data_IF_942769765639
#
_entry.id   IF_942769765639
#
_cell.length_a   1.000
_cell.length_b   1.000
_cell.length_c   1.000
_cell.angle_alpha   90.00
_cell.angle_beta   90.00
_cell.angle_gamma   90.00
#
_symmetry.space_group_name_H-M   'P 1'
#
loop_
_entity.id
_entity.type
_entity.pdbx_description
1 polymer ?
#
# COMPACT_ATOMS: atom_id res chain seq x y z
N UNK A 1 -11.03 15.08 12.16
CA UNK A 1 -11.63 15.25 11.23
C UNK A 1 -10.78 14.83 9.45
N UNK A 2 -9.83 15.97 9.56
CA UNK A 2 -9.49 15.86 8.12
C UNK A 2 -8.71 14.26 7.82
N UNK A 3 -7.66 13.56 8.88
CA UNK A 3 -7.48 12.39 9.21
C UNK A 3 -8.49 11.14 8.27
N UNK A 4 -9.33 11.36 8.82
CA UNK A 4 -10.58 10.48 8.95
C UNK A 4 -10.99 10.49 7.24
N UNK A 5 -11.16 11.98 6.87
CA UNK A 5 -11.66 12.44 5.51
C UNK A 5 -10.62 11.87 4.21
N UNK A 6 -9.29 12.00 4.63
CA UNK A 6 -8.24 11.24 3.51
C UNK A 6 -8.04 9.91 3.75
N UNK A 7 -8.50 9.23 5.04
CA UNK A 7 -8.04 7.37 4.79
C UNK A 7 -8.91 6.69 3.70
N UNK A 8 -8.09 6.09 3.34
CA UNK A 8 -8.60 4.83 1.88
C UNK A 8 -9.84 4.37 2.74
N UNK A 9 -9.92 3.11 4.29
CA UNK A 9 -10.82 3.00 4.73
C UNK A 9 -11.74 3.34 5.80
N UNK A 10 -10.95 4.33 6.32
CA UNK A 10 -11.36 5.06 7.71
C UNK A 10 -9.87 4.83 8.74
N UNK A 11 -10.03 5.44 9.92
CA UNK A 11 -9.07 4.82 10.89
C UNK A 11 -10.25 4.65 12.54
N UNK A 12 -9.23 3.55 13.07
CA UNK A 12 -9.89 2.79 14.17
C UNK A 12 -9.87 4.28 15.37
N UNK A 13 -10.18 4.26 16.71
CA UNK A 13 -9.92 5.01 17.85
C UNK A 13 -8.41 5.44 18.33
N UNK A 14 -7.74 4.07 18.33
CA UNK A 14 -6.74 3.70 18.81
C UNK A 14 -5.59 4.35 17.88
N UNK A 15 -5.69 4.21 15.90
CA UNK A 15 -4.98 5.23 15.14
C UNK A 15 -5.29 6.46 15.18
N UNK A 16 -6.24 6.88 15.54
CA UNK A 16 -6.11 8.55 15.70
C UNK A 16 -5.99 9.37 16.68
N UNK A 17 -5.84 8.42 18.01
CA UNK A 17 -5.65 9.05 19.15
C UNK A 17 -3.75 8.59 18.90
N UNK A 18 -3.41 8.07 18.58
CA UNK A 18 -1.66 7.33 17.97
C UNK A 18 -0.69 8.77 16.97
N UNK A 19 -2.45 9.22 16.23
CA UNK A 19 -1.57 9.87 15.15
C UNK A 19 -2.15 11.16 15.90
N UNK A 20 -2.86 11.47 16.50
CA UNK A 20 -2.97 13.17 16.97
C UNK A 20 -1.96 12.94 18.27
N UNK A 21 -1.65 12.56 18.86
CA UNK A 21 -1.10 12.00 20.47
C UNK A 21 -1.83 12.87 21.39
N UNK A 22 -3.21 12.37 21.37
CA UNK A 22 -4.16 13.01 22.61
C UNK A 22 -4.37 12.35 23.62
N UNK A 23 -5.02 12.70 24.64
CA UNK A 23 -5.55 11.69 25.84
C UNK A 23 -6.89 11.22 25.27
N UNK A 24 -7.40 9.79 25.36
CA UNK A 24 -8.64 9.46 25.69
C UNK A 24 -9.51 10.12 25.98
N UNK A 25 -9.24 10.85 26.82
CA UNK A 25 -10.39 11.43 27.50
C UNK A 25 -10.93 13.11 26.91
N UNK A 26 -10.10 13.11 26.18
CA UNK A 26 -10.35 14.15 24.86
C UNK A 26 -10.76 14.21 23.39
N UNK A 27 -10.51 12.99 23.20
CA UNK A 27 -10.77 11.84 22.42
C UNK A 27 -12.49 11.39 21.90
N UNK A 28 -12.71 10.81 23.20
CA UNK A 28 -13.83 10.50 23.84
C UNK A 28 -15.26 11.54 23.81
N UNK A 29 -14.68 13.25 24.28
CA UNK A 29 -15.38 14.16 24.33
C UNK A 29 -15.59 14.31 23.07
N UNK A 30 -14.80 14.69 22.12
CA UNK A 30 -14.69 15.26 20.70
C UNK A 30 -15.55 13.95 19.83
N UNK A 31 -15.08 12.50 20.15
CA UNK A 31 -15.95 11.73 19.14
C UNK A 31 -17.09 11.93 19.19
N UNK A 32 -17.82 11.81 20.73
CA UNK A 32 -19.67 11.76 20.94
C UNK A 32 -20.13 12.85 20.21
N UNK A 33 -19.29 14.56 19.97
CA UNK A 33 -19.84 16.05 19.21
C UNK A 33 -20.17 15.21 18.13
N UNK A 34 -19.25 13.97 17.46
CA UNK A 34 -19.11 14.33 16.10
C UNK A 34 -19.68 12.54 15.66
N UNK A 35 -20.16 11.82 16.30
CA UNK A 35 -20.70 10.38 16.44
C UNK A 35 -21.72 10.49 15.04
N UNK A 36 -22.77 11.66 14.71
CA UNK A 36 -23.40 11.73 13.98
C UNK A 36 -23.50 11.65 12.55
N UNK A 37 -22.01 12.08 12.24
CA UNK A 37 -21.37 12.24 11.09
C UNK A 37 -20.46 11.42 10.34
N UNK A 38 -20.22 9.96 11.66
CA UNK A 38 -19.55 9.18 11.40
C UNK A 38 -20.37 7.85 11.00
N UNK A 39 -19.25 7.14 10.08
CA UNK A 39 -19.96 5.85 10.01
C UNK A 39 -18.89 4.90 10.59
N UNK A 40 -19.15 3.82 11.28
CA UNK A 40 -18.34 3.16 12.09
C UNK A 40 -18.56 1.98 10.93
N UNK A 41 -17.54 1.14 10.48
CA UNK A 41 -17.63 -0.16 10.18
C UNK A 41 -16.54 -1.25 10.42
N UNK A 42 -16.54 -1.96 11.19
CA UNK A 42 -15.44 -3.39 11.42
C UNK A 42 -13.96 -1.91 12.71
N UNK A 43 -15.05 -1.57 13.23
CA UNK A 43 -14.42 -0.55 13.67
C UNK A 43 -13.56 0.50 13.81
N UNK A 44 -13.55 0.63 11.91
CA UNK A 44 -13.18 2.22 11.23
C UNK A 44 -13.71 3.15 11.35
N UNK A 45 -13.72 4.26 11.36
CA UNK A 45 -14.07 5.62 11.51
C UNK A 45 -14.04 5.70 9.86
N UNK A 46 -14.88 6.40 9.36
CA UNK A 46 -15.30 6.91 7.94
C UNK A 46 -16.47 8.36 8.15
N UNK A 47 -16.51 8.98 7.02
CA UNK A 47 -17.64 10.09 6.70
C UNK A 47 -18.71 9.62 6.58
N UNK A 48 -19.99 9.91 6.91
CA UNK A 48 -21.40 9.02 6.69
C UNK A 48 -21.73 9.54 5.33
N UNK A 49 -21.52 11.02 5.22
CA UNK A 49 -22.21 11.80 4.10
C UNK A 49 -21.28 12.75 3.38
N UNK A 50 -21.67 12.48 2.28
CA UNK A 50 -20.87 12.99 0.92
C UNK A 50 -20.86 14.66 1.34
N UNK A 51 -22.02 15.31 1.38
CA UNK A 51 -22.17 16.29 1.97
C UNK A 51 -21.09 17.03 3.09
N UNK A 52 -21.20 16.32 4.26
CA UNK A 52 -20.23 15.96 5.69
C UNK A 52 -18.50 16.37 5.14
N UNK A 53 -18.37 15.13 3.92
CA UNK A 53 -16.87 15.50 3.22
C UNK A 53 -16.72 16.68 2.60
N UNK A 54 -17.36 17.28 1.63
CA UNK A 54 -17.07 18.10 1.31
C UNK A 54 -16.95 19.47 2.27
N UNK A 55 -17.97 19.61 3.16
CA UNK A 55 -18.14 20.84 4.23
C UNK A 55 -16.58 20.60 5.14
N UNK A 56 -15.64 19.31 5.33
CA UNK A 56 -14.84 19.23 5.56
C UNK A 56 -13.82 19.16 4.88
N UNK A 57 -13.57 18.92 3.82
CA UNK A 57 -12.82 19.35 2.44
C UNK A 57 -12.81 20.96 2.49
N UNK A 58 -13.63 21.66 2.08
CA UNK A 58 -13.26 23.07 2.27
C UNK A 58 -13.08 23.75 3.07
N UNK A 59 -13.61 23.34 4.34
CA UNK A 59 -12.70 24.21 5.58
C UNK A 59 -11.36 23.68 6.25
N UNK A 60 -11.05 22.84 5.95
CA UNK A 60 -9.83 22.15 6.67
C UNK A 60 -8.95 21.30 5.84
N UNK A 61 -9.17 21.62 4.27
CA UNK A 61 -7.98 20.37 3.45
C UNK A 61 -8.28 21.19 1.99
N UNK A 62 -8.50 22.44 2.04
CA UNK A 62 -8.64 23.66 0.99
C UNK A 62 -6.98 24.04 0.38
N UNK A 63 -6.42 23.53 1.08
CA UNK A 63 -4.96 23.53 0.40
C UNK A 63 -4.25 22.43 0.46
N UNK A 64 -3.49 22.32 -0.99
CA UNK A 64 -2.74 21.00 -1.30
C UNK A 64 -1.91 20.40 -0.37
N UNK A 65 -1.11 21.17 0.07
CA UNK A 65 -0.02 21.20 1.30
C UNK A 65 -0.47 21.14 2.59
N UNK A 66 -1.67 21.42 2.99
CA UNK A 66 -2.44 20.92 4.13
C UNK A 66 -2.95 19.19 3.81
N UNK A 67 -3.24 18.62 2.32
CA UNK A 67 -3.74 17.40 2.44
C UNK A 67 -2.51 16.80 2.34
N UNK A 68 -1.50 16.96 1.40
CA UNK A 68 -0.04 16.39 1.64
C UNK A 68 0.22 16.30 2.89
N UNK A 69 0.53 16.97 3.65
CA UNK A 69 0.60 16.98 5.58
C UNK A 69 0.14 15.59 6.17
N UNK A 70 -1.38 15.61 6.43
CA UNK A 70 -2.31 15.27 6.77
C UNK A 70 -1.58 13.54 6.25
N UNK A 71 -1.80 13.25 4.95
CA UNK A 71 -1.41 12.36 4.39
C UNK A 71 -0.51 11.73 4.92
N UNK A 72 1.03 12.57 4.89
CA UNK A 72 1.97 11.83 4.93
C UNK A 72 2.22 11.34 6.81
N UNK A 73 1.50 12.15 7.11
CA UNK A 73 1.31 11.21 8.92
C UNK A 73 0.62 9.98 8.84
N UNK A 74 -0.44 9.74 8.15
CA UNK A 74 -1.15 8.98 7.99
C UNK A 74 0.17 7.70 7.23
N UNK A 75 1.01 7.79 6.32
CA UNK A 75 2.13 7.52 6.14
C UNK A 75 3.13 6.17 7.35
N UNK A 76 3.46 8.30 8.00
CA UNK A 76 4.50 7.76 8.84
C UNK A 76 3.59 6.58 10.01
N UNK A 77 2.45 6.74 10.79
CA UNK A 77 2.18 5.87 11.26
C UNK A 77 1.49 4.59 11.17
N UNK A 78 1.39 3.93 9.81
CA UNK A 78 1.65 2.86 9.55
C UNK A 78 3.09 2.04 8.94
N UNK A 79 3.65 2.78 8.75
CA UNK A 79 5.31 2.67 8.16
C UNK A 79 6.00 2.01 9.18
N UNK A 80 5.54 2.93 10.51
CA UNK A 80 6.17 2.68 11.86
C UNK A 80 5.81 1.02 12.53
N UNK A 81 4.51 0.31 11.62
CA UNK A 81 4.07 -0.92 12.36
C UNK A 81 4.30 -1.73 11.53
N UNK A 82 4.25 -3.27 12.06
CA UNK A 82 4.23 -4.29 11.11
C UNK A 82 3.39 -4.49 9.73
N UNK A 83 3.89 -4.86 8.76
CA UNK A 83 3.55 -5.32 7.06
C UNK A 83 2.45 -6.19 7.96
N UNK A 84 1.29 -5.72 7.79
CA UNK A 84 -0.33 -6.75 7.80
C UNK A 84 -1.32 -5.77 6.46
N UNK A 85 -2.18 -6.68 6.20
CA UNK A 85 -3.21 -5.44 5.03
C UNK A 85 -3.98 -4.31 5.53
N UNK A 86 -3.68 -4.27 6.58
CA UNK A 86 -4.00 -3.38 7.13
C UNK A 86 -3.20 -2.16 6.57
N UNK A 87 -1.72 -2.06 6.80
CA UNK A 87 -0.78 -1.25 6.42
C UNK A 87 -1.14 -1.27 5.06
N UNK A 88 -0.86 -1.78 4.05
CA UNK A 88 -0.75 -1.97 2.29
C UNK A 88 -1.91 -1.88 1.68
N UNK A 89 -3.10 -1.37 2.42
CA UNK A 89 -4.43 -0.89 2.25
C UNK A 89 -4.46 0.56 1.95
N UNK A 90 -3.83 1.06 2.90
CA UNK A 90 -3.64 2.70 3.47
C UNK A 90 -2.02 3.15 3.04
N UNK A 91 -1.41 2.47 3.05
CA UNK A 91 -0.03 3.37 3.24
C UNK A 91 0.76 3.46 1.72
N UNK A 92 0.69 2.61 0.59
CA UNK A 92 0.74 2.82 -0.38
C UNK A 92 -0.35 3.62 -1.14
N UNK A 93 -1.61 3.86 -0.63
CA UNK A 93 -2.44 4.80 -0.99
C UNK A 93 -2.16 5.77 -0.92
N UNK A 94 -1.86 6.11 0.18
CA UNK A 94 -1.72 7.47 0.72
C UNK A 94 -0.48 7.83 -0.27
N UNK A 95 0.87 7.34 -0.11
CA UNK A 95 1.85 7.77 -0.88
C UNK A 95 2.13 8.06 -2.13
N UNK A 96 0.85 7.15 -3.04
CA UNK A 96 0.21 7.48 -4.51
C UNK A 96 -0.33 9.06 -4.42
N UNK A 97 -1.10 9.23 -3.34
CA UNK A 97 -2.10 10.33 -4.00
C UNK A 97 -0.91 11.73 -3.31
N UNK A 98 0.03 11.52 -2.19
CA UNK A 98 0.98 12.68 -2.55
C UNK A 98 1.98 12.56 -3.01
N UNK A 99 2.23 11.71 -4.62
CA UNK A 99 3.28 11.92 -5.19
C UNK A 99 4.38 11.33 -4.88
N UNK A 100 4.33 10.50 -3.52
CA UNK A 100 5.85 10.13 -3.14
C UNK A 100 6.48 9.06 -3.85
N UNK A 101 6.98 8.93 -5.04
CA UNK A 101 7.19 8.38 -6.25
C UNK A 101 8.11 7.43 -5.62
N UNK A 102 9.06 7.87 -4.74
CA UNK A 102 10.16 6.94 -4.59
C UNK A 102 9.94 6.10 -3.67
N UNK A 103 9.66 6.68 -2.44
CA UNK A 103 8.90 5.75 -1.27
C UNK A 103 7.99 4.80 -1.67
N UNK A 104 6.81 5.07 -2.57
CA UNK A 104 6.19 4.09 -2.73
C UNK A 104 6.46 2.85 -3.86
N UNK A 105 7.81 3.04 -4.71
CA UNK A 105 8.49 2.38 -5.34
C UNK A 105 8.75 1.38 -4.29
N UNK A 106 9.52 1.83 -3.45
CA UNK A 106 10.43 1.19 -2.66
C UNK A 106 9.45 0.45 -1.39
N UNK A 107 8.16 0.90 -1.25
CA UNK A 107 7.19 -0.19 -0.52
C UNK A 107 6.57 -1.18 -1.32
N UNK A 108 6.44 -0.97 -2.74
CA UNK A 108 5.31 -1.68 -3.47
C UNK A 108 6.50 -3.23 -4.03
N UNK A 109 8.12 -2.50 -3.49
CA UNK A 109 9.08 -3.46 -3.67
C UNK A 109 9.28 -4.18 -3.14
N UNK A 110 8.61 -4.13 -1.39
CA UNK A 110 9.01 -4.91 -0.40
C UNK A 110 8.25 -6.32 -0.65
N UNK A 111 8.96 -7.73 -0.80
CA UNK A 111 7.93 -8.46 -0.58
C UNK A 111 7.20 -9.06 -0.01
N UNK A 112 6.81 -8.52 1.35
CA UNK A 112 5.83 -9.25 1.97
C UNK A 112 4.82 -7.94 1.80
N UNK A 113 5.10 -6.24 1.31
CA UNK A 113 3.83 -5.77 0.82
C UNK A 113 2.97 -6.22 -0.27
N UNK A 114 4.15 -6.62 -1.31
CA UNK A 114 3.77 -6.94 -2.57
C UNK A 114 3.26 -8.63 -2.26
N UNK A 115 3.37 -9.15 -1.44
CA UNK A 115 2.39 -10.34 -1.62
C UNK A 115 0.79 -10.08 -0.84
N UNK A 116 0.84 -9.29 0.24
CA UNK A 116 -0.71 -8.82 0.64
C UNK A 116 -1.15 -8.00 -0.39
N UNK A 117 -0.85 -7.55 -1.56
CA UNK A 117 -1.16 -6.36 -2.28
C UNK A 117 -1.53 -7.78 -3.14
N UNK A 118 -0.83 -8.83 -3.83
CA UNK A 118 -1.18 -9.19 -4.71
C UNK A 118 -2.39 -10.47 -4.41
N UNK A 119 -2.55 -10.96 -3.33
CA UNK A 119 -3.51 -12.11 -2.40
C UNK A 119 -4.51 -11.31 -2.57
N UNK A 120 -5.03 -10.22 -3.34
CA UNK A 120 -5.88 -9.68 -2.92
C UNK A 120 -6.68 -9.01 -4.67
N UNK A 121 -8.00 -8.78 -4.99
CA UNK A 121 -8.31 -8.38 -6.55
C UNK A 121 -8.30 -7.11 -6.20
N UNK A 122 -8.69 -6.48 -5.07
CA UNK A 122 -8.00 -4.81 -5.37
C UNK A 122 -6.93 -4.37 -5.00
N UNK A 123 -6.38 -4.68 -4.26
CA UNK A 123 -4.68 -5.10 -4.08
C UNK A 123 -3.66 -5.28 -5.71
N UNK A 124 -4.43 -6.39 -6.15
CA UNK A 124 -3.91 -6.06 -7.33
C UNK A 124 -4.19 -5.24 -8.54
N UNK A 125 -5.51 -4.71 -8.48
CA UNK A 125 -5.40 -3.74 -9.47
C UNK A 125 -5.02 -2.22 -8.62
N UNK A 126 -4.90 -1.76 -7.54
CA UNK A 126 -3.75 -1.19 -7.16
C UNK A 126 -2.26 -0.90 -7.22
N UNK A 127 -2.09 -2.34 -7.37
CA UNK A 127 -0.75 -2.50 -7.86
C UNK A 127 0.09 -1.88 -8.97
N UNK A 128 -1.27 -2.90 -10.21
CA UNK A 128 -1.38 -2.13 -11.74
C UNK A 128 -1.37 -0.52 -11.70
N UNK A 129 -2.22 -0.03 -10.89
CA UNK A 129 -2.21 1.85 -11.07
C UNK A 129 -0.81 2.19 -10.58
N UNK A 130 -0.40 1.41 -9.60
CA UNK A 130 1.20 1.93 -8.83
C UNK A 130 2.03 1.93 -10.11
N UNK A 131 2.26 0.76 -10.12
CA UNK A 131 3.34 0.18 -11.39
C UNK A 131 3.21 1.10 -12.65
N UNK A 132 2.07 1.03 -13.22
CA UNK A 132 1.91 1.88 -14.53
C UNK A 132 2.07 3.33 -14.29
N UNK A 133 1.72 3.73 -12.86
CA UNK A 133 2.29 5.61 -12.75
C UNK A 133 3.83 5.86 -12.61
N UNK A 134 4.34 4.37 -12.13
CA UNK A 134 5.71 4.39 -12.19
C UNK A 134 6.74 4.49 -13.18
N UNK A 135 5.71 3.53 -14.03
CA UNK A 135 6.42 3.26 -15.83
C UNK A 135 5.98 4.40 -16.62
N UNK A 136 5.00 4.88 -16.42
CA UNK A 136 4.69 5.94 -16.70
C UNK A 136 5.12 7.77 -17.18
N UNK A 137 6.01 7.68 -15.95
CA UNK A 137 6.58 9.29 -14.80
C UNK A 137 8.29 9.05 -15.13
N UNK A 138 8.59 9.45 -14.78
CA UNK A 138 9.99 10.32 -14.50
C UNK A 138 11.29 9.12 -14.27
N UNK A 139 10.68 7.88 -13.88
CA UNK A 139 11.61 6.84 -13.59
C UNK A 139 11.87 6.16 -14.79
N UNK A 140 12.99 6.27 -15.14
CA UNK A 140 13.57 5.51 -16.02
C UNK A 140 12.97 4.19 -16.34
N UNK A 141 11.97 3.44 -16.94
CA UNK A 141 11.40 2.03 -17.73
C UNK A 141 12.71 1.30 -18.17
N UNK A 142 13.95 1.50 -18.69
CA UNK A 142 15.25 0.69 -18.69
C UNK A 142 15.33 -0.59 -17.48
N UNK A 143 14.69 -0.11 -15.91
CA UNK A 143 14.95 -0.76 -14.91
C UNK A 143 13.15 -1.54 -14.44
N UNK A 144 12.58 -2.53 -15.42
CA UNK A 144 11.46 -2.98 -14.73
C UNK A 144 12.39 -3.93 -14.05
N UNK A 145 13.12 -4.87 -14.76
CA UNK A 145 13.87 -6.01 -14.72
C UNK A 145 14.27 -5.87 -13.44
N UNK A 146 15.07 -4.72 -13.30
CA UNK A 146 15.95 -4.81 -12.35
C UNK A 146 15.22 -4.61 -10.88
N UNK A 147 14.19 -3.78 -10.83
CA UNK A 147 13.34 -4.02 -9.71
C UNK A 147 12.42 -4.78 -9.17
N UNK A 148 12.26 -5.61 -9.99
CA UNK A 148 11.88 -7.13 -9.96
C UNK A 148 13.15 -7.87 -9.33
N UNK A 149 14.36 -8.02 -9.81
CA UNK A 149 15.48 -8.32 -9.12
C UNK A 149 15.91 -8.05 -8.04
N UNK A 150 15.48 -6.55 -7.79
CA UNK A 150 15.53 -5.90 -6.07
C UNK A 150 14.26 -6.47 -5.57
N UNK A 151 13.48 -6.50 -5.56
CA UNK A 151 12.33 -7.70 -4.92
C UNK A 151 12.71 -8.80 -4.37
N UNK A 152 13.70 -9.54 -5.72
CA UNK A 152 13.71 -10.78 -5.48
C UNK A 152 14.99 -10.77 -4.16
N UNK A 153 16.42 -10.18 -4.28
CA UNK A 153 17.54 -9.78 -3.81
C UNK A 153 16.37 -9.39 -2.39
N UNK A 154 15.66 -8.69 -1.70
CA UNK A 154 14.89 -8.03 -0.44
C UNK A 154 14.23 -9.85 -0.39
N UNK A 155 14.33 -10.42 -0.95
CA UNK A 155 13.41 -11.69 -0.07
C UNK A 155 14.38 -12.89 0.07
N UNK A 156 15.59 -12.50 -0.47
CA UNK A 156 16.89 -13.30 0.03
C UNK A 156 17.30 -12.47 1.38
N UNK A 157 17.12 -11.41 1.81
CA UNK A 157 17.61 -11.09 3.10
C UNK A 157 16.42 -11.08 3.97
N UNK A 158 15.60 -11.26 3.97
CA UNK A 158 14.27 -11.40 4.36
C UNK A 158 14.06 -12.79 4.76
N UNK A 159 14.80 -13.75 4.45
CA UNK A 159 14.83 -15.52 4.43
C UNK A 159 13.93 -16.05 3.90
N UNK A 160 13.28 -15.89 3.09
CA UNK A 160 12.11 -16.33 2.06
C UNK A 160 12.32 -18.20 1.79
N UNK A 161 11.58 -18.73 2.06
CA UNK A 161 11.63 -20.24 1.55
C UNK A 161 11.77 -20.27 0.56
N UNK A 162 11.93 -21.50 -0.13
CA UNK A 162 12.34 -21.77 -1.58
C UNK A 162 10.75 -21.72 -2.76
N UNK A 163 9.46 -22.01 -1.69
CA UNK A 163 8.37 -21.94 -2.08
C UNK A 163 8.03 -21.11 -1.96
N UNK A 164 8.01 -19.81 -0.97
CA UNK A 164 7.79 -18.34 -1.29
C UNK A 164 8.52 -17.69 -1.98
N UNK A 165 9.70 -17.84 -2.45
CA UNK A 165 10.55 -17.27 -3.85
C UNK A 165 10.21 -17.95 -5.27
N UNK A 166 9.51 -18.80 -5.08
CA UNK A 166 8.88 -19.60 -6.04
C UNK A 166 7.22 -18.49 -6.39
N UNK A 167 6.62 -18.39 -5.79
CA UNK A 167 5.38 -18.09 -6.13
C UNK A 167 5.57 -16.48 -5.85
N UNK A 168 6.92 -15.66 -5.65
CA UNK A 168 6.88 -14.58 -5.89
C UNK A 168 7.39 -14.02 -6.60
N UNK A 169 8.21 -15.11 -7.50
CA UNK A 169 8.39 -15.17 -9.62
C UNK A 169 7.50 -14.84 -9.95
N UNK A 170 6.22 -16.04 -9.92
CA UNK A 170 5.01 -16.61 -10.49
C UNK A 170 4.27 -15.16 -10.19
N UNK A 171 4.44 -14.70 -9.22
CA UNK A 171 3.33 -13.19 -8.74
C UNK A 171 3.79 -11.94 -9.74
N UNK A 172 4.99 -11.70 -9.54
CA UNK A 172 5.68 -11.00 -10.38
C UNK A 172 5.97 -11.54 -12.12
N UNK A 173 5.65 -12.07 -12.45
CA UNK A 173 5.65 -12.63 -13.95
C UNK A 173 3.85 -12.33 -14.31
N UNK A 174 3.06 -12.80 -13.62
CA UNK A 174 1.22 -12.23 -13.75
C UNK A 174 1.35 -10.76 -13.53
N UNK A 175 1.85 -10.05 -13.08
CA UNK A 175 2.15 -8.65 -12.78
C UNK A 175 2.24 -8.05 -14.62
N UNK A 176 3.44 -8.42 -14.66
CA UNK A 176 4.51 -7.87 -15.67
C UNK A 176 3.24 -8.55 -17.26
N UNK A 177 2.68 -9.07 -16.97
CA UNK A 177 1.81 -10.00 -18.07
C UNK A 177 0.39 -8.82 -17.81
N UNK A 178 -0.23 -8.76 -16.46
CA UNK A 178 -1.43 -7.73 -16.58
C UNK A 178 -1.01 -6.47 -17.25
N UNK A 179 0.05 -5.89 -16.80
CA UNK A 179 0.50 -4.91 -17.39
C UNK A 179 1.25 -5.30 -18.83
N UNK A 180 1.17 -5.90 -19.74
CA UNK A 180 1.29 -5.95 -21.22
C UNK A 180 2.40 -6.46 -21.68
N UNK A 181 3.80 -6.41 -20.56
CA UNK A 181 4.94 -6.60 -20.20
C UNK A 181 5.19 -8.30 -20.69
N UNK A 182 5.00 -9.21 -21.65
CA UNK A 182 4.96 -10.40 -21.70
C UNK A 182 6.83 -10.91 -21.81
N UNK A 183 7.24 -10.58 -22.91
CA UNK A 183 8.67 -10.76 -22.79
C UNK A 183 9.58 -10.14 -21.34
N UNK A 184 8.88 -9.30 -21.00
CA UNK A 184 10.01 -9.46 -19.34
C UNK A 184 9.48 -10.19 -18.07
N UNK A 185 8.49 -10.65 -18.50
CA UNK A 185 7.74 -11.94 -17.52
C UNK A 185 8.43 -13.33 -17.48
N UNK A 186 8.70 -13.95 -18.90
CA UNK A 186 9.11 -14.74 -19.10
C UNK A 186 10.61 -15.34 -18.34
N UNK A 187 11.63 -14.59 -17.94
CA UNK A 187 12.81 -15.33 -17.16
C UNK A 187 12.48 -15.27 -15.88
N UNK A 188 11.20 -14.36 -15.51
CA UNK A 188 10.93 -14.85 -13.88
C UNK A 188 9.91 -16.31 -13.45
N UNK A 189 9.29 -16.54 -14.59
CA UNK A 189 8.85 -17.95 -15.05
C UNK A 189 9.57 -18.80 -15.24
N UNK A 190 10.72 -18.60 -15.80
CA UNK A 190 11.69 -19.88 -16.12
C UNK A 190 12.63 -19.74 -14.46
N UNK A 191 12.96 -18.55 -13.92
CA UNK A 191 13.89 -18.86 -12.84
C UNK A 191 12.45 -19.99 -11.67
N UNK A 192 11.41 -19.15 -11.63
CA UNK A 192 10.65 -20.12 -10.68
C UNK A 192 10.50 -21.66 -11.03
N UNK A 193 10.86 -21.70 -12.36
CA UNK A 193 11.00 -23.54 -12.32
C UNK A 193 12.02 -24.14 -12.25
N UNK A 194 12.79 -23.59 -12.49
CA UNK A 194 14.56 -23.97 -12.37
C UNK A 194 14.59 -23.99 -10.56
N UNK A 195 13.48 -23.15 -9.97
CA UNK A 195 14.21 -23.64 -8.48
C UNK A 195 12.91 -24.59 -7.82
N UNK A 196 12.09 -25.27 -8.56
CA UNK A 196 11.20 -26.12 -8.12
C UNK A 196 11.52 -26.68 -8.61
N UNK A 197 12.36 -27.15 -9.58
CA UNK A 197 12.77 -28.48 -9.77
C UNK A 197 14.21 -28.66 -9.26
N UNK A 198 15.28 -27.85 -9.02
CA UNK A 198 16.05 -28.07 -7.62
C UNK A 198 15.73 -28.15 -6.57
N UNK A 199 14.36 -27.91 -6.38
CA UNK A 199 13.57 -28.87 -4.56
C UNK A 199 13.35 -29.98 -4.85
N UNK A 200 12.96 -30.15 -5.84
CA UNK A 200 12.02 -31.76 -6.39
C UNK A 200 12.74 -33.10 -6.30
N UNK A 201 14.35 -32.34 -6.68
CA UNK A 201 15.32 -34.04 -6.69
C UNK A 201 15.27 -34.62 -7.87
N UNK A 202 14.85 -33.84 -8.95
CA UNK A 202 14.91 -34.68 -10.33
C UNK A 202 16.06 -34.36 -11.02
N UNK A 203 16.76 -34.73 -10.56
CA UNK A 203 18.39 -34.88 -11.50
C UNK A 203 18.47 -37.00 -11.34
#
# INVERSE_FOLDING_TARGET
MSFVALSRRGLSEFELMDILQVPRAMFSSFFLAVTQILKVSCGLFTIAHALCLRAIEDKYLNHLLIRKSVRLRIVEYFQSRPVTHRTVDEMPWQLFHCRQWQELATSIMNPHIFFLLFSTDEGRFDLMIYWSQMLSGEIDSSDLNAKCDQCLSLADEFSFSVDEKVDLCLNLADMLQMLGYFDSSLPFIRRANHLQEATSGLN
#
